data_IF_231439611436
#
_entry.id   IF_231439611436
#
_cell.length_a   1.000
_cell.length_b   1.000
_cell.length_c   1.000
_cell.angle_alpha   90.00
_cell.angle_beta   90.00
_cell.angle_gamma   90.00
#
_symmetry.space_group_name_H-M   'P 1'
#
loop_
_entity.id
_entity.type
_entity.pdbx_description
1 polymer ?
#
# COMPACT_ATOMS: atom_id res chain seq x y z
N UNK A 1 21.15 13.53 2.88
CA UNK A 1 20.95 11.70 2.40
C UNK A 1 19.70 11.94 1.18
N UNK A 2 19.43 11.85 0.29
CA UNK A 2 18.96 11.68 -1.02
C UNK A 2 17.96 10.72 -0.55
N UNK A 3 17.01 10.14 -0.22
CA UNK A 3 15.89 8.79 -0.24
C UNK A 3 15.87 8.70 -1.56
N UNK A 4 16.53 7.73 -2.20
CA UNK A 4 16.60 7.29 -3.95
C UNK A 4 15.55 6.54 -4.11
N UNK A 5 14.21 7.14 -4.08
CA UNK A 5 12.71 6.97 -4.62
C UNK A 5 12.41 7.36 -5.93
N UNK A 6 12.82 6.63 -7.19
CA UNK A 6 12.00 6.96 -8.22
C UNK A 6 10.54 7.54 -7.85
N UNK A 7 10.23 8.92 -8.20
CA UNK A 7 8.69 9.20 -8.21
C UNK A 7 8.81 10.07 -9.21
N UNK A 8 7.58 10.38 -9.78
CA UNK A 8 7.41 11.21 -10.91
C UNK A 8 8.31 12.39 -10.48
N UNK A 9 8.90 13.32 -10.79
CA UNK A 9 9.62 14.26 -10.86
C UNK A 9 8.84 15.03 -10.28
N UNK A 10 9.04 15.94 -9.00
CA UNK A 10 8.25 17.18 -8.87
C UNK A 10 8.67 18.12 -9.61
N UNK A 11 8.16 19.06 -10.61
CA UNK A 11 8.76 19.88 -11.80
C UNK A 11 8.28 21.36 -10.87
N UNK A 12 6.94 22.01 -10.25
CA UNK A 12 6.93 23.04 -9.55
C UNK A 12 6.29 22.66 -8.21
N UNK A 13 6.43 23.38 -7.05
CA UNK A 13 5.07 24.11 -6.07
C UNK A 13 4.45 24.99 -6.45
N UNK A 14 3.43 25.33 -6.63
CA UNK A 14 2.68 26.80 -6.80
C UNK A 14 1.77 27.03 -5.60
N UNK A 15 2.58 28.46 -5.35
CA UNK A 15 1.26 28.55 -3.30
C UNK A 15 1.03 29.95 -3.76
N UNK A 16 -0.47 29.56 -3.13
CA UNK A 16 -1.41 31.11 -3.46
C UNK A 16 -1.37 31.67 -1.66
N UNK A 17 -0.61 32.50 -1.12
CA UNK A 17 -0.96 32.81 -0.16
C UNK A 17 -1.55 34.24 0.17
N UNK A 18 -2.22 34.61 0.97
CA UNK A 18 -3.18 35.28 1.41
C UNK A 18 -2.65 36.29 2.62
N UNK A 19 -2.50 37.38 3.02
CA UNK A 19 -1.95 37.68 4.44
C UNK A 19 -1.54 37.20 5.44
N UNK A 20 -0.28 36.37 4.51
CA UNK A 20 0.60 35.27 5.02
C UNK A 20 -0.38 34.11 5.02
N UNK A 21 -1.94 33.77 4.80
CA UNK A 21 -2.61 32.52 4.80
C UNK A 21 -2.54 31.97 3.75
N UNK A 22 -1.97 30.45 3.79
CA UNK A 22 -1.88 29.61 2.40
C UNK A 22 -3.34 29.55 1.85
N UNK A 23 -3.77 29.97 0.68
CA UNK A 23 -5.00 29.62 0.36
C UNK A 23 -5.51 28.32 -0.78
N UNK A 24 -4.03 28.71 -1.09
CA UNK A 24 -4.13 27.14 -2.45
C UNK A 24 -2.67 26.81 -2.34
N UNK A 25 -2.90 25.00 -2.63
CA UNK A 25 -1.18 25.04 -2.85
C UNK A 25 -1.40 23.79 -4.02
N UNK A 26 -0.56 23.54 -5.20
CA UNK A 26 -0.36 23.44 -5.79
C UNK A 26 1.07 22.27 -6.01
N UNK A 27 0.94 20.83 -6.51
CA UNK A 27 2.26 20.63 -6.76
C UNK A 27 1.73 20.10 -8.78
N UNK A 28 3.02 20.12 -9.10
CA UNK A 28 3.31 19.86 -10.58
C UNK A 28 4.34 18.71 -10.69
N UNK A 29 3.79 17.76 -11.23
CA UNK A 29 4.73 16.14 -11.32
C UNK A 29 5.01 15.93 -12.79
N UNK A 30 6.25 15.41 -13.09
CA UNK A 30 6.09 14.81 -14.49
C UNK A 30 4.68 13.52 -14.80
N UNK A 31 4.50 13.77 -16.27
CA UNK A 31 3.28 12.96 -16.66
C UNK A 31 3.13 11.45 -16.30
N UNK A 32 2.88 11.17 -15.31
CA UNK A 32 2.89 9.84 -14.76
C UNK A 32 1.15 9.06 -15.46
N UNK A 33 0.68 9.17 -16.34
CA UNK A 33 -0.39 8.76 -17.41
C UNK A 33 -0.89 7.35 -16.97
N UNK A 34 0.25 6.89 -17.55
CA UNK A 34 0.79 5.87 -17.71
C UNK A 34 0.65 4.59 -16.46
N UNK A 35 1.17 5.27 -15.33
CA UNK A 35 0.90 4.82 -14.05
C UNK A 35 -0.52 4.32 -13.44
N UNK A 36 -0.61 3.00 -12.95
CA UNK A 36 -1.78 3.00 -12.29
C UNK A 36 -2.17 3.17 -10.85
N UNK A 37 -3.20 3.61 -9.97
CA UNK A 37 -3.31 3.32 -8.75
C UNK A 37 -3.46 1.70 -8.49
N UNK A 38 -2.21 1.09 -7.74
CA UNK A 38 -2.83 -0.16 -7.34
C UNK A 38 -4.26 -1.29 -7.13
N UNK A 39 -4.77 -0.36 -6.93
CA UNK A 39 -6.41 -0.88 -7.04
C UNK A 39 -6.65 -1.25 -8.01
N UNK A 40 -6.74 -0.03 -9.03
CA UNK A 40 -7.21 -0.17 -10.56
C UNK A 40 -6.11 -0.99 -11.14
N UNK A 41 -5.08 -1.03 -11.17
CA UNK A 41 -3.64 -1.98 -11.18
C UNK A 41 -4.30 -3.62 -11.47
N UNK A 42 -4.48 -3.83 -10.11
CA UNK A 42 -4.78 -5.07 -9.44
C UNK A 42 -5.96 -5.49 -9.94
N UNK A 43 -7.02 -5.07 -10.60
CA UNK A 43 -8.33 -4.96 -11.53
C UNK A 43 -8.01 -5.36 -12.40
N UNK A 44 -7.25 -4.85 -13.08
CA UNK A 44 -6.73 -4.54 -14.54
C UNK A 44 -5.70 -6.23 -14.57
N UNK A 45 -5.04 -5.91 -14.31
CA UNK A 45 -4.13 -6.90 -14.50
C UNK A 45 -4.28 -8.68 -13.63
N UNK A 46 -4.78 -8.40 -12.76
CA UNK A 46 -5.14 -9.89 -11.77
C UNK A 46 -6.91 -10.56 -11.54
N UNK A 47 -7.52 -9.50 -12.86
CA UNK A 47 -8.91 -9.53 -12.24
C UNK A 47 -9.46 -11.31 -13.31
N UNK A 48 -8.73 -11.96 -13.91
CA UNK A 48 -8.97 -13.11 -14.34
C UNK A 48 -8.15 -14.52 -13.40
N UNK A 49 -8.95 -15.20 -13.00
CA UNK A 49 -8.12 -15.89 -11.68
C UNK A 49 -8.00 -17.27 -12.59
N UNK A 50 -8.14 -17.77 -14.11
CA UNK A 50 -8.24 -18.94 -14.61
C UNK A 50 -6.70 -19.01 -15.07
N UNK A 51 -5.78 -18.46 -15.64
CA UNK A 51 -4.63 -18.33 -15.85
C UNK A 51 -3.31 -18.56 -15.16
N UNK A 52 -2.70 -19.43 -15.27
CA UNK A 52 -1.38 -19.99 -14.07
C UNK A 52 -0.19 -19.00 -14.56
N UNK A 53 -0.10 -18.37 -15.39
CA UNK A 53 0.69 -17.33 -15.68
C UNK A 53 0.57 -15.81 -14.85
N UNK A 54 -0.88 -15.45 -15.02
CA UNK A 54 -1.28 -14.38 -14.27
C UNK A 54 -1.75 -15.08 -12.58
N UNK A 55 -1.45 -15.60 -12.43
CA UNK A 55 -1.04 -16.57 -10.97
C UNK A 55 -0.21 -16.20 -10.59
N UNK A 56 0.89 -16.92 -10.85
CA UNK A 56 2.18 -16.82 -10.62
C UNK A 56 2.65 -15.39 -10.80
N UNK A 57 2.33 -14.62 -11.79
CA UNK A 57 2.87 -12.61 -11.75
C UNK A 57 2.40 -12.15 -10.36
N UNK A 58 1.11 -12.62 -10.00
CA UNK A 58 0.15 -11.89 -9.05
C UNK A 58 1.09 -11.96 -7.72
N UNK A 59 1.32 -13.49 -7.73
CA UNK A 59 1.71 -13.82 -6.29
C UNK A 59 3.44 -13.05 -6.24
N UNK A 60 4.04 -12.63 -7.14
CA UNK A 60 6.02 -12.10 -7.48
C UNK A 60 4.55 -10.55 -6.89
N UNK A 61 3.81 -9.82 -7.45
CA UNK A 61 3.26 -8.66 -7.24
C UNK A 61 3.10 -8.58 -6.26
N UNK A 62 2.13 -9.34 -5.43
CA UNK A 62 2.20 -9.31 -3.85
C UNK A 62 3.36 -9.35 -2.82
N UNK A 63 3.94 -10.00 -3.21
CA UNK A 63 5.49 -10.42 -2.37
C UNK A 63 6.31 -8.69 -2.32
N UNK A 64 6.70 -8.37 -3.58
CA UNK A 64 7.09 -6.90 -4.03
C UNK A 64 6.42 -5.70 -3.11
N UNK A 65 4.95 -5.69 -2.95
CA UNK A 65 4.22 -4.88 -2.36
C UNK A 65 4.52 -4.90 -1.23
N UNK A 66 4.75 -6.19 -0.43
CA UNK A 66 4.98 -6.82 1.21
C UNK A 66 6.43 -6.01 1.26
N UNK A 67 6.86 -6.37 0.43
CA UNK A 67 8.73 -5.70 0.65
C UNK A 67 8.33 -3.94 1.03
N UNK A 68 7.97 -3.76 -0.07
CA UNK A 68 8.10 -1.99 -0.23
C UNK A 68 7.22 -1.35 1.13
N UNK A 69 6.26 -2.04 1.24
CA UNK A 69 5.63 -1.49 2.60
C UNK A 69 6.54 -2.01 3.82
N UNK A 70 7.03 -2.99 4.15
CA UNK A 70 7.96 -2.91 5.15
C UNK A 70 9.10 -1.97 5.02
N UNK A 71 9.94 -1.79 3.58
CA UNK A 71 10.97 -0.64 4.15
C UNK A 71 10.08 0.35 4.29
N UNK A 72 8.85 1.17 3.92
CA UNK A 72 8.24 2.39 4.38
C UNK A 72 7.97 1.92 5.58
N UNK A 73 7.58 1.05 6.32
CA UNK A 73 7.56 1.07 7.97
C UNK A 73 8.51 1.07 8.50
N UNK A 74 9.58 0.09 8.31
CA UNK A 74 11.24 0.36 8.65
C UNK A 74 12.34 1.38 8.57
N UNK A 75 11.53 2.09 7.41
CA UNK A 75 12.34 3.82 7.57
C UNK A 75 11.27 4.80 8.79
N UNK A 76 10.93 4.06 9.54
CA UNK A 76 9.69 4.86 10.17
C UNK A 76 8.42 5.67 9.91
N UNK A 77 7.88 5.15 9.02
CA UNK A 77 6.70 6.27 8.13
C UNK A 77 5.73 5.41 8.33
N UNK A 78 4.70 6.28 8.89
CA UNK A 78 3.28 6.30 9.46
C UNK A 78 2.55 7.27 8.25
N UNK A 79 1.40 6.54 7.85
CA UNK A 79 0.91 7.37 6.54
C UNK A 79 -0.82 7.35 7.17
N UNK A 80 -0.98 8.50 7.45
CA UNK A 80 -2.65 8.54 7.91
C UNK A 80 -3.41 7.83 7.28
N UNK A 81 -3.59 8.05 5.66
CA UNK A 81 -4.67 7.06 5.00
C UNK A 81 -4.09 6.43 3.88
N UNK A 82 -3.17 5.47 4.06
CA UNK A 82 -2.67 3.96 3.66
C UNK A 82 -3.84 3.26 2.85
N UNK A 83 -3.85 3.70 1.78
CA UNK A 83 -5.44 2.76 0.88
C UNK A 83 -4.53 2.63 -0.74
N UNK A 84 -4.90 1.47 -0.90
CA UNK A 84 -4.37 1.02 -2.17
C UNK A 84 -4.90 1.80 -3.21
N UNK A 85 -5.86 2.86 -3.14
CA UNK A 85 -5.54 3.80 -4.44
C UNK A 85 -4.49 5.15 -4.39
N UNK A 86 -4.12 5.20 -2.89
CA UNK A 86 -2.93 6.15 -2.27
C UNK A 86 -1.68 5.28 -2.72
N UNK A 87 -1.39 4.42 -3.69
CA UNK A 87 -0.20 3.25 -3.66
C UNK A 87 -0.55 3.82 -5.63
N UNK A 88 0.50 4.34 -5.87
CA UNK A 88 0.75 4.29 -7.36
C UNK A 88 1.70 3.06 -8.09
N UNK A 89 1.33 1.97 -8.81
CA UNK A 89 1.92 1.11 -9.71
C UNK A 89 3.04 1.69 -11.23
N UNK A 90 4.36 1.67 -10.94
CA UNK A 90 4.85 1.67 -12.03
C UNK A 90 5.56 -0.03 -12.52
N UNK A 91 5.12 -0.87 -13.63
CA UNK A 91 5.62 -2.29 -13.82
C UNK A 91 6.81 -1.84 -14.91
N UNK A 92 7.77 -2.40 -14.54
CA UNK A 92 8.79 -2.61 -15.55
C UNK A 92 9.15 -3.98 -15.48
N UNK A 93 9.27 -4.79 -17.52
CA UNK A 93 9.93 -6.25 -16.85
C UNK A 93 9.44 -7.27 -16.04
N UNK A 94 8.13 -7.50 -15.11
CA UNK A 94 7.87 -7.99 -14.13
C UNK A 94 8.27 -7.77 -13.08
N UNK A 95 8.69 -6.63 -12.77
CA UNK A 95 9.28 -5.82 -11.57
C UNK A 95 7.70 -4.29 -11.22
N UNK A 96 7.78 -4.26 -9.85
CA UNK A 96 7.31 -3.05 -9.50
C UNK A 96 7.86 -2.66 -8.53
N UNK A 97 7.73 -0.92 -9.22
CA UNK A 97 7.94 0.64 -7.85
C UNK A 97 6.80 0.67 -7.55
N UNK A 98 6.91 1.25 -5.84
CA UNK A 98 5.68 1.59 -5.94
C UNK A 98 5.66 3.05 -4.96
N UNK A 99 4.79 3.59 -5.49
CA UNK A 99 5.23 5.29 -4.74
C UNK A 99 3.77 5.61 -3.91
N UNK A 100 4.39 5.62 -2.81
CA UNK A 100 3.21 6.13 -1.80
C UNK A 100 2.62 7.87 -1.79
N UNK A 101 1.55 7.92 -2.28
CA UNK A 101 0.66 9.42 -2.55
C UNK A 101 -0.26 9.45 -1.16
N UNK A 102 -0.51 10.86 -1.07
CA UNK A 102 -1.43 11.67 -0.04
C UNK A 102 -0.56 11.73 0.86
N UNK A 103 0.59 12.77 1.48
CA UNK A 103 1.53 12.76 2.42
C UNK A 103 0.99 13.44 3.38
N UNK A 104 -0.26 13.99 3.43
CA UNK A 104 -1.00 15.28 4.14
C UNK A 104 -0.82 14.77 5.80
N UNK A 105 -0.83 13.78 6.05
CA UNK A 105 -1.13 12.85 7.31
C UNK A 105 0.43 12.08 7.46
N UNK A 106 1.50 12.43 6.87
CA UNK A 106 2.73 11.58 7.64
C UNK A 106 3.23 11.82 8.18
N UNK A 107 3.86 10.43 9.51
CA UNK A 107 4.27 11.40 10.69
C UNK A 107 5.50 10.52 10.44
N UNK A 108 7.00 11.13 10.59
CA UNK A 108 8.42 10.22 10.72
C UNK A 108 8.62 10.45 11.87
N UNK A 109 8.86 8.91 12.63
CA UNK A 109 9.59 9.11 13.61
C UNK A 109 10.73 7.47 13.68
N UNK A 110 11.61 7.45 14.24
CA UNK A 110 12.95 6.64 14.38
C UNK A 110 12.34 5.04 14.21
N UNK A 111 11.09 5.11 15.20
CA UNK A 111 10.58 3.51 14.54
C UNK A 111 8.61 3.69 15.12
N UNK A 112 8.00 2.68 14.23
CA UNK A 112 6.69 2.19 14.55
C UNK A 112 6.25 2.22 15.54
N UNK A 113 5.55 2.01 16.49
CA UNK A 113 4.80 1.14 16.82
C UNK A 113 3.72 0.06 16.56
N UNK A 114 3.99 -1.12 16.86
CA UNK A 114 2.98 -2.13 16.43
C UNK A 114 1.67 -1.81 15.90
N UNK A 115 1.15 -1.01 16.84
CA UNK A 115 -0.29 -0.25 16.82
C UNK A 115 -0.41 0.65 15.56
N UNK A 116 0.60 1.27 15.04
CA UNK A 116 0.86 1.94 13.82
C UNK A 116 1.02 1.41 12.76
N UNK A 117 1.58 0.10 12.72
CA UNK A 117 1.56 -0.93 11.92
C UNK A 117 0.72 -2.01 11.70
N UNK A 118 -0.37 -1.96 12.08
CA UNK A 118 -1.48 -3.07 12.31
C UNK A 118 -2.59 -2.01 11.61
N UNK A 119 -2.43 -0.51 12.28
CA UNK A 119 -3.61 0.46 11.34
C UNK A 119 -3.34 0.98 9.86
N UNK A 120 -2.00 0.61 9.30
CA UNK A 120 -1.82 0.81 7.86
C UNK A 120 -1.88 -0.32 7.25
N UNK A 121 -1.36 -1.73 7.78
CA UNK A 121 -1.61 -3.02 7.29
C UNK A 121 -3.25 -3.02 7.21
N UNK A 122 -4.24 -2.59 8.07
CA UNK A 122 -5.74 -2.47 7.96
C UNK A 122 -6.16 -2.00 6.94
N UNK A 123 -5.37 -0.89 6.62
CA UNK A 123 -6.14 0.25 5.41
C UNK A 123 -5.75 -0.36 4.14
N UNK A 124 -4.54 -0.81 4.21
CA UNK A 124 -4.01 -1.58 3.04
C UNK A 124 -5.33 -2.45 2.72
N UNK A 125 -4.96 -3.42 3.59
CA UNK A 125 -5.91 -4.53 3.12
C UNK A 125 -7.16 -4.71 2.79
N UNK A 126 -7.98 -3.61 3.86
CA UNK A 126 -9.77 -3.14 2.83
C UNK A 126 -9.49 -2.56 2.13
N UNK A 127 -8.39 -1.57 1.30
CA UNK A 127 -8.88 -1.07 0.18
C UNK A 127 -8.39 -1.59 -1.03
N UNK A 128 -8.00 -3.03 -0.81
CA UNK A 128 -7.03 -3.84 -2.08
C UNK A 128 -8.24 -4.35 -2.68
N UNK A 129 -8.68 -5.00 -3.89
CA UNK A 129 -9.68 -5.54 -4.55
C UNK A 129 -9.83 -7.52 -4.17
N UNK A 130 -11.24 -7.71 -4.65
CA UNK A 130 -11.32 -9.07 -3.76
C UNK A 130 -10.62 -9.99 -5.04
N UNK A 131 -9.90 -9.33 -6.09
CA UNK A 131 -9.58 -10.59 -7.15
C UNK A 131 -8.04 -11.21 -6.31
N UNK A 132 -7.55 -10.47 -5.05
CA UNK A 132 -6.61 -10.47 -3.69
C UNK A 132 -7.24 -11.43 -3.42
N UNK A 133 -6.94 -12.41 -2.98
CA UNK A 133 -7.62 -13.58 -2.14
C UNK A 133 -6.97 -13.54 -0.80
N UNK A 134 -7.78 -14.67 -0.12
CA UNK A 134 -7.07 -15.25 1.22
C UNK A 134 -5.98 -14.94 1.12
N UNK A 135 -5.86 -15.98 0.42
CA UNK A 135 -4.16 -17.04 0.09
C UNK A 135 -3.16 -15.46 -0.02
N UNK A 136 -3.59 -14.83 -0.89
CA UNK A 136 -2.69 -13.53 -1.32
C UNK A 136 -2.31 -12.94 -0.60
N UNK A 137 -3.33 -12.13 0.91
CA UNK A 137 -2.95 -11.49 1.51
C UNK A 137 -2.30 -12.45 2.98
N UNK A 138 -2.54 -13.11 2.92
CA UNK A 138 -1.83 -13.90 4.27
C UNK A 138 -0.22 -14.35 3.24
N UNK A 139 -0.02 -14.53 2.15
CA UNK A 139 1.20 -13.58 1.79
C UNK A 139 2.08 -12.77 1.68
N UNK A 140 1.35 -11.76 1.50
CA UNK A 140 1.61 -10.31 1.86
C UNK A 140 1.92 -10.23 3.48
N UNK A 141 1.56 -10.67 3.98
CA UNK A 141 1.94 -10.96 5.54
C UNK A 141 3.12 -11.38 5.93
N UNK A 142 3.17 -12.71 5.54
CA UNK A 142 4.53 -13.57 5.89
C UNK A 142 5.55 -12.78 4.76
N UNK A 143 5.51 -12.34 3.59
CA UNK A 143 6.72 -11.52 3.16
C UNK A 143 6.93 -9.94 4.41
N UNK A 144 5.77 -9.43 4.28
CA UNK A 144 6.12 -8.40 4.95
C UNK A 144 6.75 -8.50 6.99
N UNK A 145 6.38 -9.86 7.95
CA UNK A 145 7.10 -9.74 8.55
C UNK A 145 8.23 -10.30 8.35
N UNK A 146 8.66 -10.84 6.90
CA UNK A 146 9.86 -11.91 7.01
C UNK A 146 9.89 -13.01 7.68
N UNK A 147 8.49 -13.80 7.62
CA UNK A 147 8.21 -15.20 8.68
C UNK A 147 7.86 -15.73 7.34
N UNK A 148 8.62 -17.30 7.30
CA UNK A 148 8.25 -18.34 6.42
C UNK A 148 6.72 -18.84 7.47
N UNK A 149 6.59 -19.48 8.63
CA UNK A 149 5.69 -19.51 9.07
C UNK A 149 4.79 -18.61 10.68
N UNK A 150 3.46 -18.52 10.59
CA UNK A 150 2.78 -18.22 11.85
C UNK A 150 3.07 -18.54 12.95
N UNK A 151 3.64 -18.06 13.78
CA UNK A 151 3.81 -18.05 15.48
C UNK A 151 2.72 -17.58 15.98
N UNK A 152 2.11 -17.56 17.40
CA UNK A 152 0.69 -17.21 17.91
C UNK A 152 0.60 -15.65 17.92
N UNK A 153 1.84 -14.91 18.13
CA UNK A 153 1.72 -13.46 17.80
C UNK A 153 1.55 -13.11 16.12
N UNK A 154 2.31 -13.84 15.80
CA UNK A 154 1.71 -13.49 14.07
C UNK A 154 0.36 -13.62 13.61
N UNK A 155 -0.26 -14.51 14.37
CA UNK A 155 -1.48 -15.16 14.29
C UNK A 155 -2.61 -14.11 15.37
N UNK A 156 -2.09 -13.74 16.11
CA UNK A 156 -3.09 -12.15 16.92
C UNK A 156 -2.79 -11.16 16.13
N UNK A 157 -1.81 -10.74 15.23
CA UNK A 157 -1.55 -9.31 14.48
C UNK A 157 -2.56 -9.81 13.42
N UNK A 158 -2.34 -11.02 12.63
CA UNK A 158 -3.43 -10.87 11.27
C UNK A 158 -4.21 -10.98 11.84
N UNK A 159 -5.24 -11.37 12.86
CA UNK A 159 -6.27 -11.12 13.36
C UNK A 159 -6.86 -9.54 13.59
N UNK A 160 -5.64 -9.63 14.11
CA UNK A 160 -6.06 -7.91 14.65
C UNK A 160 -6.40 -6.77 13.27
N UNK A 161 -5.33 -7.01 11.89
CA UNK A 161 -5.28 -6.58 10.79
C UNK A 161 -6.75 -6.79 10.24
N UNK A 162 -7.14 -8.15 10.08
CA UNK A 162 -8.53 -8.77 9.91
C UNK A 162 -9.64 -7.66 9.92
N UNK A 163 -9.69 -7.80 11.50
CA UNK A 163 -10.88 -7.30 12.61
C UNK A 163 -11.25 -5.54 12.19
N UNK A 164 -9.81 -5.11 12.10
CA UNK A 164 -9.77 -3.41 11.56
C UNK A 164 -10.10 -3.82 10.15
N UNK A 165 -9.62 -4.05 9.28
CA UNK A 165 -9.61 -4.38 7.87
C UNK A 165 -11.46 -3.84 7.90
N UNK A 166 -12.41 -4.87 8.34
CA UNK A 166 -13.59 -5.39 7.99
C UNK A 166 -14.36 -4.20 8.70
N UNK A 167 -13.96 -3.51 9.84
CA UNK A 167 -14.55 -2.65 10.45
C UNK A 167 -14.79 -1.07 9.35
N UNK A 168 -13.63 -1.12 8.70
CA UNK A 168 -13.87 -0.05 7.50
C UNK A 168 -14.72 0.15 6.44
N UNK A 169 -15.42 -1.11 6.04
CA UNK A 169 -16.55 -1.00 5.13
C UNK A 169 -16.21 -0.26 3.29
N UNK A 170 -15.13 -0.56 3.10
CA UNK A 170 -13.96 -0.33 1.95
C UNK A 170 -14.71 -0.91 0.82
N UNK A 171 -13.53 -1.49 0.72
CA UNK A 171 -13.65 -3.00 -0.74
C UNK A 171 -13.87 -4.41 -0.19
N UNK A 172 -12.80 -4.75 0.57
CA UNK A 172 -13.02 -6.41 0.98
C UNK A 172 -14.08 -5.84 2.41
N UNK A 173 -15.05 -6.92 2.39
CA UNK A 173 -15.79 -7.73 2.71
C UNK A 173 -15.63 -8.83 2.80
N UNK A 174 -15.10 -9.59 4.10
CA UNK A 174 -15.35 -11.37 4.04
C UNK A 174 -16.08 -11.65 4.49
N UNK A 175 -16.73 -12.79 3.90
CA UNK A 175 -17.63 -13.39 4.51
C UNK A 175 -17.26 -14.31 5.76
N UNK A 176 -17.19 -14.20 7.03
CA UNK A 176 -16.64 -14.31 8.09
C UNK A 176 -18.23 -15.00 8.61
N UNK A 177 -18.34 -16.42 8.49
CA UNK A 177 -19.11 -16.99 9.47
C UNK A 177 -18.41 -17.18 10.92
N UNK A 178 -18.91 -16.05 11.69
CA UNK A 178 -18.60 -16.05 12.92
C UNK A 178 -19.25 -17.64 13.59
#
# INVERSE_FOLDING_TARGET
>A
MALNFQVPEPIALCEEKRFGILKKSFIIMEDASALLPCNTYVIEKFGDPHDEVIYRRKQRFVSCLAESFRQLHDSGVYHGDLKANNIIVMESNDTWNFFYLDLDRVWFKKWLTLRKKIKNLSQLNASLPHCITYTDRLRFYRTYAGVKNLNDENKRIVRAIVRLSIQRKHVWNPKIRM
#
